data_IF_161706397515
#
_entry.id   IF_161706397515
#
_cell.length_a   1.000
_cell.length_b   1.000
_cell.length_c   1.000
_cell.angle_alpha   90.00
_cell.angle_beta   90.00
_cell.angle_gamma   90.00
#
_symmetry.space_group_name_H-M   'P 1'
#
loop_
_entity.id
_entity.type
_entity.pdbx_description
1 polymer ?
#
# COMPACT_ATOMS: atom_id res chain seq x y z
N UNK A 1 -23.02 -22.89 -15.37
CA UNK A 1 -22.69 -22.81 -16.91
C UNK A 1 -23.09 -20.32 -16.71
N UNK A 2 -22.37 -19.95 -16.90
CA UNK A 2 -21.52 -19.62 -18.31
C UNK A 2 -23.02 -18.23 -18.41
N UNK A 3 -23.02 -16.98 -18.32
CA UNK A 3 -22.18 -16.02 -19.69
C UNK A 3 -21.91 -14.79 -19.25
N UNK A 4 -20.86 -14.31 -19.36
CA UNK A 4 -20.10 -12.54 -19.86
C UNK A 4 -21.47 -11.56 -20.03
N UNK A 5 -20.27 -10.57 -19.46
CA UNK A 5 -20.07 -9.40 -20.26
C UNK A 5 -18.90 -8.74 -19.15
N UNK A 6 -17.73 -8.12 -19.80
CA UNK A 6 -17.17 -7.37 -20.83
C UNK A 6 -15.58 -7.75 -21.08
N UNK A 7 -15.71 -8.21 -22.39
CA UNK A 7 -14.66 -7.90 -23.09
C UNK A 7 -14.12 -6.50 -23.49
N UNK A 8 -13.02 -6.22 -23.96
CA UNK A 8 -12.78 -4.82 -25.21
C UNK A 8 -12.03 -3.39 -24.19
N UNK A 9 -10.42 -3.97 -24.40
CA UNK A 9 -9.73 -3.04 -24.65
C UNK A 9 -8.16 -3.54 -24.77
N UNK A 10 -7.56 -3.99 -25.70
CA UNK A 10 -5.69 -3.54 -25.85
C UNK A 10 -5.75 -2.22 -26.02
N UNK A 11 -4.75 -1.83 -26.19
CA UNK A 11 -4.45 -0.68 -26.77
C UNK A 11 -4.60 0.74 -25.66
N UNK A 12 -3.39 0.36 -24.72
CA UNK A 12 -2.90 2.04 -24.02
C UNK A 12 -2.06 0.89 -22.93
N UNK A 13 -0.51 1.33 -23.45
CA UNK A 13 0.26 1.38 -22.08
C UNK A 13 -0.11 2.44 -21.42
N UNK A 14 -0.82 2.20 -20.62
CA UNK A 14 -2.20 3.07 -19.83
C UNK A 14 -0.96 4.00 -19.22
N UNK A 15 -1.39 5.18 -18.81
CA UNK A 15 -0.54 6.34 -17.90
C UNK A 15 0.17 5.71 -16.47
N UNK A 16 -1.08 4.64 -15.73
CA UNK A 16 -0.52 4.25 -14.92
C UNK A 16 0.64 3.40 -14.94
N UNK A 17 0.87 2.39 -15.86
CA UNK A 17 2.20 1.80 -16.07
C UNK A 17 3.34 2.68 -15.78
N UNK A 18 3.38 3.97 -16.53
CA UNK A 18 4.51 4.90 -16.63
C UNK A 18 4.97 5.54 -15.38
N UNK A 19 4.21 5.86 -14.54
CA UNK A 19 3.67 6.31 -13.49
C UNK A 19 4.16 5.37 -12.35
N UNK A 20 3.83 4.16 -12.44
CA UNK A 20 4.26 2.78 -11.70
C UNK A 20 5.59 2.67 -11.74
N UNK A 21 6.55 2.66 -13.09
CA UNK A 21 7.39 2.64 -13.44
C UNK A 21 8.67 3.50 -12.35
N UNK A 22 8.14 5.00 -12.50
CA UNK A 22 8.75 6.22 -12.17
C UNK A 22 8.85 6.26 -10.66
N UNK A 23 7.68 5.58 -10.24
CA UNK A 23 7.70 5.19 -8.36
C UNK A 23 8.73 4.31 -8.39
N UNK A 24 9.11 3.01 -8.81
CA UNK A 24 9.47 2.42 -8.65
C UNK A 24 11.50 2.87 -8.37
N UNK A 25 11.16 3.66 -9.68
CA UNK A 25 12.75 4.37 -9.93
C UNK A 25 13.53 4.96 -8.99
N UNK A 26 12.13 5.58 -8.30
CA UNK A 26 12.59 6.92 -7.52
C UNK A 26 12.75 5.90 -6.04
N UNK A 27 11.89 5.10 -6.11
CA UNK A 27 12.17 4.10 -4.69
C UNK A 27 12.82 3.28 -4.41
N UNK A 28 13.25 2.58 -5.65
CA UNK A 28 14.97 1.88 -5.69
C UNK A 28 16.04 2.92 -5.31
N UNK A 29 15.59 4.00 -5.48
CA UNK A 29 16.99 4.94 -5.20
C UNK A 29 17.04 5.72 -3.57
N UNK A 30 15.82 5.20 -2.98
CA UNK A 30 15.64 5.24 -1.50
C UNK A 30 15.98 4.00 -0.82
N UNK A 31 16.43 2.74 -1.40
CA UNK A 31 16.87 1.40 -1.21
C UNK A 31 15.49 0.77 -0.33
N UNK A 32 14.46 0.93 -0.90
CA UNK A 32 12.98 0.07 -0.48
C UNK A 32 12.76 -1.58 -1.33
N UNK A 33 12.17 -2.34 -0.44
CA UNK A 33 12.30 -3.54 -0.68
C UNK A 33 10.77 -3.83 -1.80
N UNK A 34 10.62 -4.02 -2.48
CA UNK A 34 9.29 -4.80 -3.51
C UNK A 34 8.51 -5.43 -2.21
N UNK A 35 6.84 -4.59 -2.66
CA UNK A 35 6.09 -6.05 -1.57
C UNK A 35 6.06 -7.38 -2.01
N UNK A 36 6.04 -7.46 -3.48
CA UNK A 36 6.15 -8.88 -3.54
C UNK A 36 7.44 -9.49 -3.09
N UNK A 37 8.44 -9.11 -2.58
CA UNK A 37 9.95 -9.64 -2.65
C UNK A 37 9.76 -10.06 -0.94
N UNK A 38 9.00 -9.37 0.04
CA UNK A 38 9.21 -9.16 1.10
C UNK A 38 8.98 -10.82 1.84
N UNK A 39 9.37 -11.54 3.00
CA UNK A 39 9.22 -12.75 3.82
C UNK A 39 8.48 -12.41 4.86
N UNK A 40 7.88 -13.01 5.70
CA UNK A 40 7.39 -13.47 6.69
C UNK A 40 8.11 -13.25 7.74
N UNK A 41 7.84 -12.09 8.55
CA UNK A 41 8.58 -12.06 9.94
C UNK A 41 9.71 -11.10 9.79
N UNK A 42 10.22 -10.71 8.60
CA UNK A 42 11.50 -9.35 8.39
C UNK A 42 10.87 -8.39 8.51
N UNK A 43 12.00 -7.47 8.57
CA UNK A 43 11.72 -6.29 8.82
C UNK A 43 12.18 -5.35 7.10
N UNK A 44 11.00 -4.94 7.03
CA UNK A 44 10.85 -4.17 5.56
C UNK A 44 10.77 -2.91 6.03
N UNK A 45 11.21 -1.77 4.58
CA UNK A 45 10.60 -0.79 4.75
C UNK A 45 10.39 -0.48 2.93
N UNK A 46 8.84 -0.18 3.01
CA UNK A 46 8.34 -0.16 1.44
C UNK A 46 7.63 1.16 1.67
N UNK A 47 8.12 1.29 -0.09
CA UNK A 47 7.37 2.36 -0.14
C UNK A 47 5.58 2.12 -1.56
N UNK A 48 4.78 3.01 -1.20
CA UNK A 48 4.00 3.25 -2.26
C UNK A 48 3.06 3.71 -2.24
N UNK A 49 1.54 3.63 -3.06
CA UNK A 49 0.69 4.92 -2.90
C UNK A 49 -0.71 4.26 -2.22
N UNK A 50 -1.38 5.13 -1.34
CA UNK A 50 -2.55 4.77 -0.21
C UNK A 50 -3.43 4.57 -1.16
N UNK A 51 -4.29 3.09 -1.95
CA UNK A 51 -4.88 2.71 -2.28
C UNK A 51 -6.56 2.74 -1.66
N UNK A 52 -6.29 2.67 -0.10
CA UNK A 52 -8.03 2.58 0.64
C UNK A 52 -7.45 3.31 1.60
N UNK A 53 -8.91 3.49 2.46
CA UNK A 53 -8.36 3.89 4.28
C UNK A 53 -9.78 3.47 4.59
N UNK A 54 -9.35 2.39 5.28
CA UNK A 54 -10.55 1.74 6.12
C UNK A 54 -11.03 2.00 7.36
N UNK A 55 -12.27 2.58 7.52
CA UNK A 55 -12.47 3.08 9.09
C UNK A 55 -13.35 2.11 9.57
N UNK A 56 -12.80 1.25 10.76
CA UNK A 56 -13.39 0.52 11.11
C UNK A 56 -14.77 0.49 12.29
N UNK A 57 -16.08 0.47 11.82
CA UNK A 57 -16.82 1.38 12.91
C UNK A 57 -17.17 -0.06 13.95
N UNK A 58 -17.51 0.61 15.20
CA UNK A 58 -18.05 0.25 16.51
C UNK A 58 -16.73 -0.70 17.26
N UNK A 59 -15.88 -0.72 16.66
CA UNK A 59 -14.86 -1.67 17.68
C UNK A 59 -14.34 -1.26 19.13
N UNK A 60 -14.11 -1.82 19.94
CA UNK A 60 -13.84 -1.27 21.26
C UNK A 60 -12.67 -0.82 21.45
N UNK A 61 -11.56 -1.20 20.86
CA UNK A 61 -10.24 -0.80 20.55
C UNK A 61 -10.08 0.14 18.95
N UNK A 62 -10.04 1.20 18.88
CA UNK A 62 -9.84 1.75 17.49
C UNK A 62 -8.63 1.45 16.34
N UNK A 63 -8.77 0.98 15.22
CA UNK A 63 -7.71 0.94 14.36
C UNK A 63 -8.04 1.60 12.92
N UNK A 64 -6.96 1.77 12.33
CA UNK A 64 -7.00 2.71 11.55
C UNK A 64 -6.42 1.55 10.54
N UNK A 65 -7.04 1.95 9.49
CA UNK A 65 -6.30 0.51 8.14
C UNK A 65 -6.72 0.93 6.84
N UNK A 66 -5.28 0.91 6.11
CA UNK A 66 -4.79 1.41 4.93
C UNK A 66 -4.39 0.10 4.25
N UNK A 67 -4.51 0.12 2.82
CA UNK A 67 -3.88 -0.43 1.66
C UNK A 67 -3.05 0.34 1.00
N UNK A 68 -1.64 -0.19 1.04
CA UNK A 68 -0.60 0.54 0.42
C UNK A 68 -0.33 -0.33 -1.21
N UNK A 69 -0.26 0.22 -2.63
CA UNK A 69 0.46 -0.48 -3.60
C UNK A 69 1.54 -0.04 -4.47
N UNK A 70 2.73 -1.03 -4.45
CA UNK A 70 3.82 -0.29 -4.97
C UNK A 70 4.07 -0.65 -6.21
N UNK A 71 2.83 -1.11 -6.74
CA UNK A 71 2.88 -1.86 -8.75
C UNK A 71 3.06 -3.17 -8.53
N UNK A 72 3.47 -3.65 -7.27
CA UNK A 72 4.30 -5.12 -7.50
C UNK A 72 3.32 -5.94 -6.45
N UNK A 73 2.38 -5.57 -5.47
CA UNK A 73 1.67 -5.85 -4.47
C UNK A 73 0.94 -4.88 -3.79
N UNK A 74 0.10 -5.74 -2.87
CA UNK A 74 -0.55 -4.89 -1.61
C UNK A 74 -0.06 -5.15 -0.69
N UNK A 75 0.18 -4.04 0.39
CA UNK A 75 0.35 -4.20 1.87
C UNK A 75 -0.55 -3.27 2.91
N UNK A 76 -1.43 -4.60 3.69
CA UNK A 76 -2.20 -3.85 4.89
C UNK A 76 -1.57 -3.29 5.99
N UNK A 77 -1.72 -1.83 6.05
CA UNK A 77 -0.85 -1.31 7.21
C UNK A 77 -2.28 -0.80 8.46
N UNK A 78 -1.81 -1.25 9.53
CA UNK A 78 -3.30 -1.30 10.60
C UNK A 78 -2.17 -0.72 12.00
N UNK A 79 -2.32 1.00 11.87
CA UNK A 79 -2.03 1.72 13.43
C UNK A 79 -3.24 1.20 14.42
N UNK A 80 -2.74 0.54 15.16
CA UNK A 80 -4.01 0.36 16.55
C UNK A 80 -3.79 1.35 17.52
N UNK A 81 -5.29 1.32 18.31
CA UNK A 81 -5.41 2.62 19.12
C UNK A 81 -6.00 4.17 18.24
N UNK A 82 -5.99 4.09 17.00
CA UNK A 82 -5.85 5.50 16.25
C UNK A 82 -7.30 5.04 15.41
N UNK A 83 -7.95 5.92 15.24
CA UNK A 83 -9.20 6.63 14.41
C UNK A 83 -8.47 7.00 12.45
N UNK A 84 -7.90 7.69 12.80
CA UNK A 84 -7.28 8.98 12.08
C UNK A 84 -5.48 8.93 12.28
N UNK A 85 -4.78 9.67 11.47
CA UNK A 85 -3.43 10.15 11.40
C UNK A 85 -3.42 11.37 10.13
N UNK A 86 -3.04 12.26 10.52
CA UNK A 86 -3.41 13.41 9.39
C UNK A 86 -2.13 13.22 8.10
N UNK A 87 -2.79 13.72 7.00
CA UNK A 87 -1.98 13.46 5.89
C UNK A 87 -2.17 11.80 5.68
N UNK A 88 -2.58 10.92 6.30
CA UNK A 88 -2.46 10.01 5.37
C UNK A 88 -4.26 9.37 5.00
N UNK A 89 -4.09 9.70 3.54
CA UNK A 89 -5.50 9.79 2.69
C UNK A 89 -5.17 8.86 1.41
N UNK A 90 -5.99 8.31 0.81
CA UNK A 90 -6.11 7.30 -0.59
C UNK A 90 -5.43 8.66 -1.70
N UNK A 91 -4.64 7.95 -2.15
CA UNK A 91 -3.36 8.54 -3.26
C UNK A 91 -2.22 9.40 -2.95
N UNK A 92 -1.98 9.52 -1.12
CA UNK A 92 -0.77 9.97 -0.56
C UNK A 92 0.22 8.71 -1.20
N UNK A 93 1.31 9.33 -1.48
CA UNK A 93 2.63 8.52 -1.36
C UNK A 93 3.21 8.17 -0.06
N UNK A 94 3.69 7.40 0.11
CA UNK A 94 4.57 7.19 1.63
C UNK A 94 5.46 6.17 1.68
N UNK A 95 6.13 5.89 3.12
CA UNK A 95 7.08 4.97 2.99
C UNK A 95 6.74 4.34 4.47
N UNK A 96 6.52 3.20 4.53
CA UNK A 96 6.53 1.76 5.53
C UNK A 96 7.52 1.60 5.68
N UNK A 97 7.97 1.59 6.98
CA UNK A 97 8.70 0.30 7.59
C UNK A 97 8.65 0.00 9.24
N UNK A 98 8.37 -1.37 8.90
CA UNK A 98 8.44 -2.44 9.96
C UNK A 98 8.31 -3.97 10.11
N UNK A 99 7.64 -4.49 10.76
CA UNK A 99 8.11 -5.70 11.05
C UNK A 99 6.55 -6.85 9.83
N UNK A 100 6.91 -7.39 8.62
CA UNK A 100 5.61 -8.04 8.13
C UNK A 100 5.42 -9.03 9.02
N UNK A 101 4.01 -9.14 8.95
CA UNK A 101 3.16 -10.24 9.24
C UNK A 101 2.09 -10.73 8.38
N UNK A 102 2.94 -11.76 7.43
CA UNK A 102 2.03 -12.45 6.71
C UNK A 102 0.91 -13.66 7.02
N UNK A 103 -0.18 -13.33 6.89
CA UNK A 103 -1.38 -14.60 6.61
C UNK A 103 -1.35 -14.80 5.09
N UNK A 104 -1.61 -16.02 4.98
CA UNK A 104 -1.65 -16.75 3.95
C UNK A 104 -2.12 -16.29 2.58
N UNK A 105 -2.91 -15.13 3.08
CA UNK A 105 -4.24 -14.56 2.24
C UNK A 105 -3.88 -13.20 2.48
N UNK A 106 -2.80 -12.64 2.64
CA UNK A 106 -2.44 -11.13 2.92
C UNK A 106 -0.74 -10.66 3.66
N UNK A 107 -0.54 -9.87 3.30
CA UNK A 107 0.54 -9.05 3.77
C UNK A 107 0.22 -8.09 4.59
N UNK A 108 0.79 -8.01 6.33
CA UNK A 108 -0.01 -6.82 7.27
C UNK A 108 1.46 -6.69 7.57
N UNK A 109 1.47 -5.17 8.13
CA UNK A 109 2.24 -4.45 8.99
C UNK A 109 1.49 -4.03 10.07
N UNK A 110 1.91 -3.74 11.41
CA UNK A 110 1.10 -3.53 12.41
C UNK A 110 1.80 -2.69 12.85
N UNK A 111 1.32 -0.86 13.70
CA UNK A 111 2.00 0.22 14.18
C UNK A 111 3.54 0.27 13.15
N UNK A 112 3.75 0.34 12.36
CA UNK A 112 4.67 0.90 11.74
C UNK A 112 5.01 2.22 11.63
N UNK A 113 6.11 2.52 11.61
CA UNK A 113 6.87 3.88 11.04
C UNK A 113 6.17 4.07 9.84
N UNK A 114 6.15 5.17 9.36
CA UNK A 114 5.84 6.67 8.04
C UNK A 114 6.17 7.37 7.86
N UNK A 115 6.50 7.54 6.71
CA UNK A 115 6.71 9.10 6.39
C UNK A 115 6.12 9.39 4.79
N UNK A 116 6.00 10.65 5.05
CA UNK A 116 4.78 11.32 3.39
C UNK A 116 5.78 11.74 2.81
N UNK A 117 5.57 11.54 1.49
CA UNK A 117 6.03 12.30 0.77
C UNK A 117 6.26 13.09 0.44
N UNK A 118 6.79 14.68 -0.09
CA UNK A 118 6.08 16.37 -0.45
C UNK A 118 4.47 16.21 -0.97
N UNK A 119 3.60 16.84 -0.71
CA UNK A 119 2.73 16.74 -1.76
C UNK A 119 3.21 17.81 -2.99
N UNK A 120 2.85 17.00 -4.70
CA UNK A 120 3.36 18.22 -5.56
C UNK A 120 1.86 19.32 -5.16
N UNK A 121 3.19 20.74 -5.65
CA UNK A 121 2.14 21.85 -5.76
C UNK A 121 1.17 22.11 -6.58
#
# INVERSE_FOLDING_TARGET
MIELAKRWRGWTRSQTDVEASELQDEMRAVGVDPIRECHHGERVSVAGTVQAVTLRPKQLTPALEIELYDGSGYLTVIWLGRRRIAGITTGRRMIISGRLTCSPVSRVVYNPSYELFPMAI
#
